data_IF_384039047287
#
_entry.id   IF_384039047287
#
_cell.length_a   1.000
_cell.length_b   1.000
_cell.length_c   1.000
_cell.angle_alpha   90.00
_cell.angle_beta   90.00
_cell.angle_gamma   90.00
#
_symmetry.space_group_name_H-M   'P 1'
#
loop_
_entity.id
_entity.type
_entity.pdbx_description
1 polymer ?
#
# COMPACT_ATOMS: atom_id res chain seq x y z
N UNK A 1 61.51 -3.95 76.93
CA UNK A 1 62.46 -3.64 76.21
C UNK A 1 63.42 -4.90 75.29
N UNK A 2 64.08 -3.98 74.13
CA UNK A 2 64.10 -2.94 73.36
C UNK A 2 64.02 -3.17 71.66
N UNK A 3 63.96 -1.90 71.37
CA UNK A 3 64.48 -1.58 69.96
C UNK A 3 64.28 -1.39 68.41
N UNK A 4 63.85 -0.74 67.70
CA UNK A 4 64.38 0.47 66.60
C UNK A 4 63.66 -0.49 65.24
N UNK A 5 63.35 0.39 64.58
CA UNK A 5 64.06 1.26 63.61
C UNK A 5 63.93 0.38 61.61
N UNK A 6 64.04 1.25 61.36
CA UNK A 6 63.71 2.28 60.26
C UNK A 6 63.55 2.11 58.98
N UNK A 7 62.59 2.90 58.09
CA UNK A 7 62.61 3.34 56.15
C UNK A 7 63.02 2.47 55.52
N UNK A 8 62.12 2.61 54.44
CA UNK A 8 62.51 2.12 52.95
C UNK A 8 61.13 2.16 51.73
N UNK A 9 61.17 3.61 51.20
CA UNK A 9 60.94 3.68 50.00
C UNK A 9 59.60 2.31 48.75
N UNK A 10 59.39 2.43 48.65
CA UNK A 10 58.32 2.88 46.82
C UNK A 10 57.31 3.13 47.10
N UNK A 11 57.13 3.73 45.87
CA UNK A 11 55.54 4.25 45.10
C UNK A 11 55.84 3.31 43.89
N UNK A 12 54.95 2.86 42.81
CA UNK A 12 54.17 3.44 42.06
C UNK A 12 52.68 3.49 41.82
N UNK A 13 52.55 4.01 41.19
CA UNK A 13 51.06 4.29 40.55
C UNK A 13 50.77 3.58 39.07
N UNK A 14 49.57 3.09 39.49
CA UNK A 14 48.72 2.90 38.09
C UNK A 14 47.09 2.42 38.54
N UNK A 15 46.30 3.45 38.23
CA UNK A 15 45.36 3.70 36.50
C UNK A 15 44.32 2.56 36.13
N UNK A 16 42.98 3.31 36.21
CA UNK A 16 41.93 2.25 34.92
C UNK A 16 40.95 1.68 35.78
N UNK A 17 39.94 2.46 36.21
CA UNK A 17 38.56 2.08 35.56
C UNK A 17 38.13 2.35 36.11
N UNK A 18 37.02 4.05 35.99
CA UNK A 18 35.71 4.36 36.36
C UNK A 18 35.41 4.63 34.93
N UNK A 19 34.26 4.34 34.76
CA UNK A 19 33.38 4.25 32.97
C UNK A 19 32.80 5.63 33.92
N UNK A 20 32.78 6.74 33.12
CA UNK A 20 31.62 8.47 33.57
C UNK A 20 31.88 8.21 32.24
N UNK A 21 30.25 7.30 32.30
CA UNK A 21 29.25 7.65 30.94
C UNK A 21 28.74 9.03 31.26
N UNK A 22 29.45 9.65 30.28
CA UNK A 22 28.89 11.11 29.17
C UNK A 22 27.88 10.93 28.72
N UNK A 23 26.81 11.92 29.70
CA UNK A 23 25.84 12.02 29.06
C UNK A 23 25.29 13.01 28.44
N UNK A 24 25.35 13.32 27.40
CA UNK A 24 25.26 14.77 26.32
C UNK A 24 23.89 15.21 27.00
N UNK A 25 24.17 16.51 27.11
CA UNK A 25 22.66 17.13 26.91
C UNK A 25 21.80 17.41 25.33
N UNK A 26 21.11 16.53 25.66
CA UNK A 26 19.81 17.13 24.26
C UNK A 26 19.64 18.19 24.88
N UNK A 27 20.00 19.10 23.63
CA UNK A 27 19.57 20.26 24.06
C UNK A 27 17.70 20.56 23.10
N UNK A 28 17.21 20.95 24.10
CA UNK A 28 15.74 21.20 23.59
C UNK A 28 15.54 22.08 22.65
N UNK A 29 15.71 21.78 21.40
CA UNK A 29 14.82 22.96 20.11
C UNK A 29 14.15 21.72 19.63
N UNK A 30 12.95 21.01 19.14
CA UNK A 30 12.12 22.10 19.60
C UNK A 30 11.03 21.44 19.76
N UNK A 31 9.76 20.61 20.54
CA UNK A 31 9.21 19.67 20.62
C UNK A 31 8.31 19.96 19.47
N UNK A 32 8.07 20.86 19.38
CA UNK A 32 6.70 21.70 18.27
C UNK A 32 6.70 21.08 17.13
N UNK A 33 8.14 20.68 16.43
CA UNK A 33 8.44 20.47 15.42
C UNK A 33 8.18 18.80 14.82
N UNK A 34 8.33 18.05 16.15
CA UNK A 34 7.75 16.74 15.97
C UNK A 34 6.32 16.68 15.97
N UNK A 35 5.49 17.53 16.71
CA UNK A 35 4.22 17.04 16.78
C UNK A 35 3.62 18.02 15.35
N UNK A 36 4.24 18.77 14.59
CA UNK A 36 3.56 19.54 13.56
C UNK A 36 3.53 18.25 12.56
N UNK A 37 4.85 17.61 12.36
CA UNK A 37 5.03 16.74 11.23
C UNK A 37 4.50 15.24 11.55
N UNK A 38 4.20 15.19 12.53
CA UNK A 38 3.13 13.83 13.13
C UNK A 38 1.84 14.32 12.72
N UNK A 39 1.00 15.39 13.03
CA UNK A 39 -0.44 15.58 12.41
C UNK A 39 -0.38 15.82 11.36
N UNK A 40 0.99 15.99 9.95
CA UNK A 40 1.04 16.52 8.87
C UNK A 40 0.66 14.54 7.79
N UNK A 41 1.75 14.09 8.73
CA UNK A 41 1.80 12.73 8.50
C UNK A 41 0.06 11.84 8.73
N UNK A 42 -0.17 11.93 10.27
CA UNK A 42 -1.76 11.70 10.29
C UNK A 42 -3.20 12.06 9.47
N UNK A 43 -2.59 13.39 8.79
CA UNK A 43 -3.62 13.55 8.14
C UNK A 43 -4.00 13.56 6.42
N UNK A 44 -2.50 13.09 6.20
CA UNK A 44 -2.68 12.19 5.07
C UNK A 44 -3.03 10.98 5.23
N UNK A 45 -2.79 10.12 6.00
CA UNK A 45 -3.15 8.71 6.39
C UNK A 45 -4.68 8.72 6.83
N UNK A 46 -5.24 9.69 6.98
CA UNK A 46 -6.73 10.05 7.13
C UNK A 46 -7.55 10.04 5.53
N UNK A 47 -6.79 10.81 5.07
CA UNK A 47 -7.09 10.97 3.48
C UNK A 47 -6.92 9.57 2.67
N UNK A 48 -6.31 8.84 3.46
CA UNK A 48 -6.59 7.90 2.55
C UNK A 48 -7.30 6.43 2.63
N UNK A 49 -8.01 6.30 4.07
CA UNK A 49 -8.97 5.52 4.87
C UNK A 49 -10.25 5.68 4.64
N UNK A 50 -10.79 6.92 4.41
CA UNK A 50 -12.05 7.26 4.57
C UNK A 50 -12.35 7.25 2.32
N UNK A 51 -12.76 5.93 2.37
CA UNK A 51 -13.27 5.14 1.11
C UNK A 51 -14.83 4.71 1.66
N UNK A 52 -15.26 6.08 1.22
CA UNK A 52 -17.04 5.89 1.35
C UNK A 52 -17.55 4.56 1.87
N UNK A 53 -18.05 4.34 3.05
CA UNK A 53 -19.28 3.21 3.04
C UNK A 53 -20.68 3.88 3.00
N UNK A 54 -21.09 4.83 1.72
CA UNK A 54 -22.24 4.74 1.76
C UNK A 54 -22.87 3.74 0.76
N UNK A 55 -23.99 3.29 0.23
CA UNK A 55 -24.53 2.56 -0.97
C UNK A 55 -24.52 3.10 -2.41
N UNK A 56 -23.50 4.49 -1.96
CA UNK A 56 -23.40 4.77 -3.68
C UNK A 56 -22.83 4.01 -4.96
N UNK A 57 -22.76 3.46 -5.37
CA UNK A 57 -22.17 3.74 -6.86
C UNK A 57 -20.84 4.36 -6.86
N UNK A 58 -19.99 3.91 -6.78
CA UNK A 58 -18.74 5.11 -7.09
C UNK A 58 -17.48 4.31 -7.97
N UNK A 59 -17.16 4.92 -8.85
CA UNK A 59 -15.70 4.44 -9.93
C UNK A 59 -15.01 5.79 -9.92
N UNK A 60 -13.58 4.71 -9.53
CA UNK A 60 -12.58 5.78 -9.99
C UNK A 60 -11.54 5.36 -10.94
N UNK A 61 -10.85 5.99 -12.04
CA UNK A 61 -10.09 5.29 -12.70
C UNK A 61 -8.73 6.20 -12.30
N UNK A 62 -7.85 5.74 -12.11
CA UNK A 62 -6.37 6.28 -11.87
C UNK A 62 -5.56 5.91 -12.94
N UNK A 63 -5.35 6.82 -13.66
CA UNK A 63 -3.92 6.81 -14.80
C UNK A 63 -2.52 7.52 -14.38
N UNK A 64 -1.94 6.63 -14.19
CA UNK A 64 -0.49 6.94 -14.13
C UNK A 64 0.92 6.59 -15.03
N UNK A 65 1.76 7.33 -15.36
CA UNK A 65 3.04 6.97 -16.51
C UNK A 65 3.16 5.25 -16.32
N UNK A 66 2.95 4.62 -15.34
CA UNK A 66 3.23 3.23 -15.73
C UNK A 66 1.94 2.89 -15.48
N UNK A 67 0.72 2.58 -14.67
CA UNK A 67 -0.31 2.14 -14.20
C UNK A 67 -1.47 2.16 -15.01
N UNK A 68 -2.32 1.40 -15.41
CA UNK A 68 -3.69 2.03 -15.20
C UNK A 68 -4.93 1.40 -14.32
N UNK A 69 -5.51 1.74 -13.41
CA UNK A 69 -6.27 1.37 -12.32
C UNK A 69 -7.76 1.69 -12.18
N UNK A 70 -8.58 0.72 -12.12
CA UNK A 70 -9.63 0.52 -12.23
C UNK A 70 -10.78 0.33 -10.81
N UNK A 71 -10.93 1.35 -10.20
CA UNK A 71 -11.47 0.70 -8.63
C UNK A 71 -13.01 0.85 -8.68
N UNK A 72 -13.81 0.23 -8.44
CA UNK A 72 -15.58 0.14 -8.51
C UNK A 72 -16.15 -0.31 -7.38
N UNK A 73 -17.03 0.52 -6.70
CA UNK A 73 -17.54 -0.05 -5.59
C UNK A 73 -19.28 0.31 -6.13
N UNK A 74 -19.85 -0.59 -5.81
CA UNK A 74 -21.75 -0.78 -6.39
C UNK A 74 -22.33 -1.73 -5.57
N UNK A 75 -23.81 -1.59 -5.62
CA UNK A 75 -24.61 -2.51 -4.82
C UNK A 75 -24.48 -4.07 -4.84
N UNK A 76 -23.86 -4.63 -4.19
CA UNK A 76 -23.71 -6.25 -3.77
C UNK A 76 -24.84 -6.93 -4.57
N UNK A 77 -25.84 -6.67 -4.80
CA UNK A 77 -26.95 -7.13 -5.43
C UNK A 77 -26.44 -7.59 -7.73
N UNK A 78 -25.73 -6.32 -7.83
CA UNK A 78 -25.17 -5.77 -8.98
C UNK A 78 -24.06 -7.02 -9.52
N UNK A 79 -23.60 -7.38 -8.40
CA UNK A 79 -21.95 -8.13 -8.41
C UNK A 79 -22.21 -9.23 -9.58
N UNK A 80 -23.48 -10.17 -9.81
CA UNK A 80 -23.24 -11.11 -10.88
C UNK A 80 -23.28 -10.34 -12.30
N UNK A 81 -23.84 -9.32 -12.51
CA UNK A 81 -24.09 -8.65 -13.62
C UNK A 81 -22.42 -8.16 -13.85
N UNK A 82 -22.00 -8.02 -13.02
CA UNK A 82 -20.55 -7.36 -13.08
C UNK A 82 -19.51 -8.90 -13.88
N UNK A 83 -20.04 -9.48 -13.15
CA UNK A 83 -19.07 -11.08 -12.77
C UNK A 83 -19.54 -11.28 -14.61
N UNK A 84 -20.76 -11.65 -14.71
CA UNK A 84 -21.07 -11.74 -15.88
C UNK A 84 -20.51 -11.25 -17.68
N UNK A 85 -20.56 -10.03 -17.42
CA UNK A 85 -20.70 -8.89 -17.92
C UNK A 85 -18.66 -8.94 -18.84
N UNK A 86 -18.08 -8.93 -17.10
CA UNK A 86 -16.34 -9.65 -17.51
C UNK A 86 -16.26 -10.91 -18.00
N UNK A 87 -16.78 -11.80 -17.68
CA UNK A 87 -16.34 -13.13 -18.25
C UNK A 87 -17.03 -13.09 -20.00
N UNK A 88 -17.68 -12.33 -20.52
CA UNK A 88 -18.61 -12.02 -22.10
C UNK A 88 -17.29 -11.35 -22.50
N UNK A 89 -16.88 -10.22 -22.09
CA UNK A 89 -15.73 -9.39 -22.33
C UNK A 89 -14.54 -10.25 -22.96
N UNK A 90 -14.32 -10.56 -21.77
CA UNK A 90 -12.92 -11.46 -21.82
C UNK A 90 -12.74 -12.80 -22.45
N UNK A 91 -14.02 -13.48 -22.99
CA UNK A 91 -14.27 -14.45 -23.87
C UNK A 91 -12.86 -14.45 -24.82
N UNK A 92 -12.25 -15.92 -24.75
CA UNK A 92 -12.75 -17.20 -24.38
C UNK A 92 -12.32 -17.71 -22.90
N UNK A 93 -11.71 -16.67 -21.93
CA UNK A 93 -11.26 -17.05 -20.83
C UNK A 93 -12.35 -16.44 -19.91
N UNK A 94 -12.87 -16.78 -18.50
CA UNK A 94 -13.86 -17.21 -17.94
C UNK A 94 -12.96 -16.88 -16.41
N UNK A 95 -13.18 -15.71 -16.02
CA UNK A 95 -12.34 -15.72 -14.87
C UNK A 95 -13.23 -15.77 -13.18
N UNK A 96 -14.56 -15.86 -13.48
CA UNK A 96 -15.51 -16.09 -12.31
C UNK A 96 -15.56 -17.71 -12.71
N UNK A 97 -15.63 -18.67 -12.19
CA UNK A 97 -16.25 -19.78 -12.51
C UNK A 97 -17.02 -20.32 -11.41
N UNK A 98 -17.53 -19.28 -10.48
CA UNK A 98 -18.40 -19.79 -8.98
C UNK A 98 -18.73 -18.73 -8.25
N UNK A 99 -19.66 -18.16 -7.36
CA UNK A 99 -19.74 -17.30 -6.24
C UNK A 99 -18.81 -17.38 -5.43
N UNK A 100 -17.99 -16.80 -5.52
CA UNK A 100 -16.57 -16.63 -4.54
C UNK A 100 -15.36 -15.36 -5.54
N UNK A 101 -14.71 -14.83 -4.20
CA UNK A 101 -13.77 -13.62 -4.56
C UNK A 101 -13.27 -14.17 -5.74
N UNK A 102 -12.80 -13.01 -6.66
CA UNK A 102 -11.50 -13.63 -7.38
C UNK A 102 -10.38 -12.43 -6.98
N UNK A 103 -9.11 -12.67 -7.26
CA UNK A 103 -7.85 -12.06 -6.73
C UNK A 103 -6.87 -13.12 -7.40
N UNK A 104 -6.56 -12.48 -8.47
CA UNK A 104 -5.42 -12.86 -9.70
C UNK A 104 -5.00 -12.09 -10.58
N UNK A 105 -3.54 -12.45 -10.90
CA UNK A 105 -3.31 -12.08 -12.45
C UNK A 105 -4.23 -13.24 -14.01
N UNK A 106 -4.21 -11.80 -14.93
CA UNK A 106 -5.05 -12.58 -15.84
C UNK A 106 -4.12 -12.30 -16.96
N UNK A 107 -4.18 -13.43 -18.00
CA UNK A 107 -3.25 -12.96 -19.35
C UNK A 107 -4.02 -13.66 -20.34
N UNK A 108 -4.22 -12.51 -21.18
CA UNK A 108 -5.81 -12.62 -22.57
C UNK A 108 -4.91 -13.32 -23.68
N UNK A 109 -5.75 -14.07 -24.45
CA UNK A 109 -4.64 -14.59 -25.63
C UNK A 109 -4.05 -13.78 -26.36
N UNK A 110 -4.34 -12.53 -26.66
CA UNK A 110 -3.83 -11.27 -27.08
C UNK A 110 -2.33 -10.79 -26.15
N UNK A 111 -2.04 -11.96 -25.10
CA UNK A 111 -0.71 -11.54 -24.19
C UNK A 111 -1.58 -10.32 -23.18
N UNK A 112 -2.59 -9.38 -23.59
CA UNK A 112 -2.85 -8.52 -22.08
C UNK A 112 -2.66 -9.25 -20.97
N UNK A 113 -2.26 -8.77 -19.97
CA UNK A 113 -1.90 -9.30 -19.10
C UNK A 113 -2.39 -7.77 -17.97
N UNK A 114 -3.33 -8.29 -17.15
CA UNK A 114 -4.04 -7.47 -15.83
C UNK A 114 -4.01 -8.21 -14.70
N UNK A 115 -4.01 -7.05 -13.15
CA UNK A 115 -4.36 -8.27 -12.23
C UNK A 115 -6.33 -7.53 -12.13
N UNK A 116 -6.82 -8.52 -11.53
CA UNK A 116 -8.29 -8.26 -11.17
C UNK A 116 -8.83 -8.94 -9.86
N UNK A 117 -8.84 -8.00 -9.15
CA UNK A 117 -9.54 -8.49 -7.62
C UNK A 117 -11.32 -7.74 -7.42
N UNK A 118 -12.00 -8.97 -7.30
CA UNK A 118 -13.03 -8.96 -6.99
C UNK A 118 -14.14 -9.30 -5.80
N UNK A 119 -14.73 -8.65 -5.49
CA UNK A 119 -15.73 -9.26 -4.45
C UNK A 119 -17.11 -8.65 -4.71
N UNK A 120 -18.22 -9.10 -3.62
CA UNK A 120 -19.52 -8.90 -3.67
C UNK A 120 -19.55 -7.00 -3.18
N UNK A 121 -19.93 -6.34 -4.47
CA UNK A 121 -19.92 -4.70 -4.14
C UNK A 121 -18.88 -4.27 -4.46
N UNK A 122 -17.94 -5.17 -4.85
CA UNK A 122 -16.08 -4.45 -5.23
C UNK A 122 -15.57 -5.17 -6.63
N UNK A 123 -14.69 -4.27 -7.43
CA UNK A 123 -14.25 -4.24 -8.38
C UNK A 123 -12.42 -3.49 -8.37
N UNK A 124 -11.43 -3.57 -8.49
CA UNK A 124 -10.04 -3.39 -8.51
C UNK A 124 -9.43 -4.11 -9.91
N UNK A 125 -9.53 -3.33 -11.10
CA UNK A 125 -8.60 -3.69 -12.03
C UNK A 125 -7.28 -2.93 -12.30
N UNK A 126 -5.86 -3.33 -12.32
CA UNK A 126 -4.53 -3.20 -12.52
C UNK A 126 -4.27 -3.54 -14.07
N UNK A 127 -3.68 -2.80 -14.91
CA UNK A 127 -2.52 -3.09 -16.20
C UNK A 127 -1.35 -2.15 -16.10
N UNK A 128 -0.66 -2.96 -16.01
CA UNK A 128 0.93 -2.41 -15.83
C UNK A 128 0.80 -2.21 -17.69
N UNK A 129 1.65 -0.84 -18.03
CA UNK A 129 1.56 -0.31 -19.27
C UNK A 129 2.93 -0.64 -19.70
N UNK A 130 3.78 -1.00 -18.69
CA UNK A 130 5.42 -2.01 -18.94
C UNK A 130 5.32 -3.01 -19.62
N UNK A 131 3.94 -3.76 -18.98
CA UNK A 131 3.74 -5.80 -19.40
C UNK A 131 2.30 -5.82 -20.46
N UNK A 132 2.48 -4.44 -21.22
CA UNK A 132 1.50 -4.33 -22.27
C UNK A 132 1.28 -3.75 -23.53
N UNK A 133 0.92 -3.91 -24.62
CA UNK A 133 1.05 -3.20 -25.65
C UNK A 133 0.36 -1.63 -25.59
N UNK A 134 0.22 -0.87 -26.30
CA UNK A 134 -0.98 0.50 -26.25
C UNK A 134 -2.23 -0.46 -26.73
N UNK A 135 -2.39 -1.30 -27.73
CA UNK A 135 -3.60 -1.54 -28.27
C UNK A 135 -4.11 -2.85 -26.97
N UNK A 136 -3.33 -3.29 -26.58
CA UNK A 136 -3.87 -4.09 -25.21
C UNK A 136 -3.94 -3.60 -24.30
N UNK A 137 -3.40 -2.14 -23.72
CA UNK A 137 -4.11 -1.03 -22.68
C UNK A 137 -5.68 -0.94 -22.88
N UNK A 138 -5.67 -0.66 -24.12
CA UNK A 138 -6.30 0.71 -24.92
C UNK A 138 -7.58 -0.65 -25.05
N UNK A 139 -7.67 -1.67 -24.76
CA UNK A 139 -8.32 -2.99 -25.03
C UNK A 139 -9.03 -3.02 -23.27
N UNK A 140 -8.24 -2.86 -22.59
CA UNK A 140 -8.38 -3.04 -21.21
C UNK A 140 -9.37 -1.61 -20.62
N UNK A 141 -9.05 -0.57 -20.95
CA UNK A 141 -9.80 0.43 -21.17
C UNK A 141 -11.17 1.14 -21.42
N UNK A 142 -11.24 0.40 -22.55
CA UNK A 142 -12.59 0.02 -23.19
C UNK A 142 -13.44 -0.68 -22.54
N UNK A 143 -13.10 -2.49 -22.21
CA UNK A 143 -14.21 -3.04 -21.13
C UNK A 143 -14.46 -2.16 -19.96
N UNK A 144 -13.34 -1.57 -19.66
CA UNK A 144 -13.42 -1.00 -18.28
C UNK A 144 -14.63 0.52 -18.48
N UNK A 145 -14.83 0.85 -19.25
CA UNK A 145 -15.24 1.87 -20.15
C UNK A 145 -16.70 1.56 -20.13
N UNK A 146 -16.75 0.70 -20.51
CA UNK A 146 -18.36 -0.10 -20.65
C UNK A 146 -18.97 -0.49 -19.45
N UNK A 147 -18.03 -1.23 -18.64
CA UNK A 147 -18.69 -1.55 -17.41
C UNK A 147 -18.93 -0.51 -17.07
N UNK A 148 -18.39 0.76 -16.50
CA UNK A 148 -19.37 1.82 -16.34
C UNK A 148 -19.89 2.47 -16.20
N UNK A 149 -20.27 2.30 -18.16
CA UNK A 149 -21.53 2.94 -18.29
C UNK A 149 -22.98 2.09 -18.48
N UNK A 150 -22.33 0.86 -18.80
CA UNK A 150 -23.63 -0.35 -18.92
C UNK A 150 -24.16 -0.99 -18.04
N UNK A 151 -22.93 -1.28 -16.73
CA UNK A 151 -23.46 -2.59 -15.88
C UNK A 151 -23.43 -1.47 -14.67
N UNK A 152 -22.50 -0.81 -14.07
CA UNK A 152 -22.52 0.06 -12.84
C UNK A 152 -23.16 1.18 -12.99
N UNK A 153 -24.68 1.29 -12.78
CA UNK A 153 -25.32 2.41 -12.86
C UNK A 153 -24.73 3.49 -11.61
N UNK A 154 -24.71 4.67 -12.22
CA UNK A 154 -24.25 5.60 -10.88
C UNK A 154 -25.64 5.87 -10.05
#
# INVERSE_FOLDING_TARGET
>A
MPVKKATGKAMPVNYSNIFIINQSPIIMKTPYVILITGIIALSICLAFTIGNSSNRTNIKITETPWLFKLEASYNPAESKNVEDYLNQSLKPLRVFTGTGDVDRQITLADSTTFYIRASAGRLLLKAYKCNNTAASLQRVKNICGQLSKNVIKP
#
